data_IF_158158001593
#
_entry.id   IF_158158001593
#
_cell.length_a   1.000
_cell.length_b   1.000
_cell.length_c   1.000
_cell.angle_alpha   90.00
_cell.angle_beta   90.00
_cell.angle_gamma   90.00
#
_symmetry.space_group_name_H-M   'P 1'
#
loop_
_entity.id
_entity.type
_entity.pdbx_description
1 polymer ?
#
# COMPACT_ATOMS: atom_id res chain seq x y z
N UNK A 1 65.62 23.87 -15.48
CA UNK A 1 64.16 23.52 -15.49
C UNK A 1 63.88 21.93 -14.67
N UNK A 2 63.09 21.99 -13.84
CA UNK A 2 62.65 20.99 -13.08
C UNK A 2 61.03 20.52 -13.06
N UNK A 3 60.18 20.40 -13.90
CA UNK A 3 58.85 20.19 -13.11
C UNK A 3 58.77 19.55 -12.52
N UNK A 4 57.61 19.40 -11.66
CA UNK A 4 56.96 18.67 -10.55
C UNK A 4 55.82 18.74 -10.86
N UNK A 5 55.33 17.31 -11.70
CA UNK A 5 53.67 17.06 -11.44
C UNK A 5 53.44 16.43 -10.43
N UNK A 6 52.32 17.55 -9.70
CA UNK A 6 51.50 17.12 -8.67
C UNK A 6 50.45 16.45 -9.13
N UNK A 7 50.79 14.87 -8.66
CA UNK A 7 49.55 14.06 -9.28
C UNK A 7 48.17 14.32 -8.28
N UNK A 8 47.29 15.00 -8.60
CA UNK A 8 46.34 15.57 -7.67
C UNK A 8 45.14 13.44 -8.15
N UNK A 9 45.30 13.06 -7.06
CA UNK A 9 44.45 11.80 -7.08
C UNK A 9 43.24 12.24 -6.40
N UNK A 10 42.33 12.67 -7.78
CA UNK A 10 40.84 12.57 -7.59
C UNK A 10 40.12 11.35 -7.27
N UNK A 11 40.45 10.85 -6.19
CA UNK A 11 39.47 9.94 -5.28
C UNK A 11 37.67 10.48 -6.27
N UNK A 12 38.04 9.85 -7.40
CA UNK A 12 35.97 9.62 -7.39
C UNK A 12 34.96 8.46 -6.49
N UNK A 13 35.12 8.96 -4.90
CA UNK A 13 34.45 7.87 -4.37
C UNK A 13 33.18 7.77 -5.43
N UNK A 14 32.34 6.59 -5.95
CA UNK A 14 31.01 6.38 -6.85
C UNK A 14 30.15 6.83 -5.92
N UNK A 15 29.36 7.08 -5.98
CA UNK A 15 28.30 8.27 -5.27
C UNK A 15 27.48 6.95 -4.96
N UNK A 16 27.12 5.56 -5.33
CA UNK A 16 26.70 4.85 -5.21
C UNK A 16 26.63 4.64 -3.70
N UNK A 17 26.13 5.96 -2.70
CA UNK A 17 25.58 5.09 -1.55
C UNK A 17 24.39 4.47 -1.77
N UNK A 18 24.53 3.20 -2.06
CA UNK A 18 23.35 2.26 -1.53
C UNK A 18 22.79 2.52 -0.34
N UNK A 19 21.64 3.38 -0.72
CA UNK A 19 20.25 3.83 0.23
C UNK A 19 20.47 1.99 1.30
N UNK A 20 21.42 2.17 2.43
CA UNK A 20 21.16 1.08 3.18
C UNK A 20 20.04 1.06 3.86
N UNK A 21 19.08 0.25 3.39
CA UNK A 21 17.80 -0.30 3.84
C UNK A 21 17.83 -0.10 5.28
N UNK A 22 17.25 1.15 5.85
CA UNK A 22 17.30 1.22 7.37
C UNK A 22 15.81 0.10 8.21
N UNK A 23 17.07 -0.75 8.56
CA UNK A 23 16.47 -1.83 9.80
C UNK A 23 15.20 -1.29 10.80
N UNK A 24 13.59 -1.53 10.25
CA UNK A 24 12.67 -0.80 11.08
C UNK A 24 12.39 -1.56 12.30
N UNK A 25 11.46 -1.15 13.29
CA UNK A 25 11.39 -1.82 14.28
C UNK A 25 9.81 -2.48 13.71
N UNK A 26 9.80 -3.79 14.35
CA UNK A 26 9.01 -4.68 13.94
C UNK A 26 7.28 -3.97 14.33
N UNK A 27 6.42 -3.63 13.65
CA UNK A 27 4.94 -3.04 13.68
C UNK A 27 4.30 -4.65 13.57
N UNK A 28 3.72 -4.46 14.76
CA UNK A 28 2.24 -5.52 14.55
C UNK A 28 0.64 -4.34 15.05
N UNK A 29 0.02 -4.18 14.18
CA UNK A 29 -1.05 -3.04 14.56
C UNK A 29 -2.41 -3.48 13.95
N UNK A 30 -3.41 -3.26 14.99
CA UNK A 30 -4.84 -3.73 14.64
C UNK A 30 -6.11 -2.05 14.38
N UNK A 31 -6.71 -1.51 13.39
CA UNK A 31 -7.30 -0.87 13.24
C UNK A 31 -8.71 -1.34 12.59
N UNK A 32 -9.53 -0.68 14.40
CA UNK A 32 -10.75 -0.91 14.12
C UNK A 32 -11.24 0.49 12.91
N UNK A 33 -11.53 0.34 11.76
CA UNK A 33 -12.49 1.01 10.48
C UNK A 33 -13.96 0.84 10.98
N UNK A 34 -14.28 2.26 10.47
CA UNK A 34 -15.75 1.93 10.36
C UNK A 34 -16.10 3.74 9.42
N UNK A 35 -17.33 3.85 8.61
CA UNK A 35 -17.48 4.97 8.52
C UNK A 35 -17.09 6.58 8.71
N UNK A 36 -17.06 6.34 10.12
CA UNK A 36 -17.19 7.12 11.18
C UNK A 36 -15.58 7.56 11.59
N UNK A 37 -15.16 6.49 11.24
CA UNK A 37 -13.32 6.74 11.74
C UNK A 37 -12.81 5.67 10.46
N UNK A 38 -12.45 6.26 9.20
CA UNK A 38 -11.96 5.81 8.17
C UNK A 38 -10.98 5.62 7.80
N UNK A 39 -10.15 7.18 8.64
CA UNK A 39 -8.53 7.30 8.45
C UNK A 39 -7.84 6.67 9.45
N UNK A 40 -6.60 6.79 8.68
CA UNK A 40 -5.69 5.67 10.21
C UNK A 40 -3.88 6.74 9.23
N UNK A 41 -3.62 7.03 10.29
CA UNK A 41 -1.83 7.19 10.27
C UNK A 41 -1.23 6.63 11.38
N UNK A 42 -0.41 6.04 10.87
CA UNK A 42 0.66 5.33 11.61
C UNK A 42 2.22 5.24 11.49
N UNK A 43 3.25 5.86 12.29
CA UNK A 43 4.22 6.06 11.81
C UNK A 43 5.16 4.93 12.29
N UNK A 44 5.96 4.07 10.94
CA UNK A 44 7.05 3.17 11.34
C UNK A 44 8.09 4.00 11.47
N UNK A 45 8.80 3.42 13.19
CA UNK A 45 10.02 3.84 13.06
C UNK A 45 11.08 3.01 13.16
N UNK A 46 12.25 3.18 12.60
CA UNK A 46 13.43 2.79 12.70
C UNK A 46 14.12 2.10 13.86
N UNK A 47 15.13 1.68 14.06
CA UNK A 47 15.89 1.01 14.93
C UNK A 47 16.06 1.98 16.21
N UNK A 48 16.74 3.22 15.61
CA UNK A 48 17.37 4.12 15.72
C UNK A 48 16.24 5.04 16.96
N UNK A 49 14.74 4.57 16.22
CA UNK A 49 13.92 6.14 16.76
C UNK A 49 13.33 6.68 16.00
N UNK A 50 14.10 6.95 15.01
CA UNK A 50 13.29 8.51 13.76
C UNK A 50 11.92 7.76 13.00
N UNK A 51 11.23 8.25 12.89
CA UNK A 51 10.41 8.28 11.78
C UNK A 51 10.93 7.82 10.42
N UNK A 52 10.77 6.77 10.01
CA UNK A 52 11.19 6.62 8.76
C UNK A 52 10.07 5.99 7.58
N UNK A 53 8.94 5.98 7.86
CA UNK A 53 7.78 5.64 7.07
C UNK A 53 6.38 5.66 7.42
N UNK A 54 5.51 6.49 7.11
CA UNK A 54 4.23 7.17 7.23
C UNK A 54 3.10 6.01 6.87
N UNK A 55 2.17 4.84 7.14
CA UNK A 55 1.19 4.51 6.58
C UNK A 55 0.01 4.92 7.26
N UNK A 56 -0.54 5.10 6.05
CA UNK A 56 -2.36 5.86 6.05
C UNK A 56 -2.86 5.55 4.93
N UNK A 57 -3.92 4.83 6.03
CA UNK A 57 -5.27 4.75 4.88
C UNK A 57 -6.53 5.63 4.81
N UNK A 58 -7.54 5.48 4.00
CA UNK A 58 -8.63 6.39 3.75
C UNK A 58 -9.63 5.33 2.65
N UNK A 59 -10.59 5.40 3.47
CA UNK A 59 -12.10 5.65 1.98
C UNK A 59 -11.72 6.93 0.73
N UNK A 60 -12.71 6.16 0.00
CA UNK A 60 -12.63 7.54 -1.01
C UNK A 60 -13.85 8.26 -0.71
N UNK A 61 -15.06 8.07 0.04
CA UNK A 61 -15.81 8.96 0.22
C UNK A 61 -15.76 10.32 1.18
N UNK A 62 -14.09 10.05 1.76
CA UNK A 62 -13.91 11.16 2.73
C UNK A 62 -12.41 11.41 2.29
N UNK A 63 -12.08 11.29 0.77
CA UNK A 63 -10.90 12.06 0.50
C UNK A 63 -10.72 12.83 0.25
N UNK A 64 -11.53 13.74 0.06
CA UNK A 64 -11.71 15.25 -0.47
C UNK A 64 -11.30 16.40 0.64
N UNK A 65 -11.16 15.45 1.69
CA UNK A 65 -10.82 16.21 3.29
C UNK A 65 -9.58 16.05 3.40
N UNK A 66 -8.70 15.59 2.57
CA UNK A 66 -7.22 14.82 2.87
C UNK A 66 -6.27 15.04 1.94
N UNK A 67 -6.82 15.76 0.50
CA UNK A 67 -6.20 15.48 -0.48
C UNK A 67 -4.67 16.01 -0.49
N UNK A 68 -4.91 17.22 0.19
CA UNK A 68 -3.77 17.43 0.69
C UNK A 68 -2.57 17.27 0.57
N UNK A 69 -2.22 16.39 2.04
CA UNK A 69 -0.66 15.55 2.60
C UNK A 69 -0.68 14.46 1.98
N UNK A 70 -1.61 13.64 1.35
CA UNK A 70 -1.11 12.20 1.19
C UNK A 70 -2.00 11.90 -0.04
N UNK A 71 -2.08 13.05 -1.27
CA UNK A 71 -2.38 13.27 -2.38
C UNK A 71 -3.99 12.70 -2.26
N UNK A 72 -4.68 11.99 -3.57
CA UNK A 72 -5.55 11.11 -3.93
C UNK A 72 -5.93 9.87 -3.09
N UNK A 73 -6.93 9.52 -2.65
CA UNK A 73 -7.37 7.99 -2.37
C UNK A 73 -8.47 7.67 -3.29
N UNK A 74 -9.01 6.40 -4.10
CA UNK A 74 -9.22 5.56 -4.66
C UNK A 74 -10.00 4.74 -4.44
N UNK A 75 -10.50 3.47 -4.79
CA UNK A 75 -11.08 2.14 -4.37
C UNK A 75 -12.52 2.65 -3.55
N UNK A 76 -12.51 1.44 -3.17
CA UNK A 76 -13.60 1.32 -1.70
C UNK A 76 -12.88 1.86 -0.53
N UNK A 77 -11.33 1.48 -0.17
CA UNK A 77 -10.62 1.80 1.10
C UNK A 77 -8.98 1.61 0.10
N UNK A 78 -7.75 2.98 0.87
CA UNK A 78 -6.62 2.68 -0.04
C UNK A 78 -5.74 3.14 1.11
N UNK A 79 -4.71 2.36 1.28
CA UNK A 79 -3.73 2.62 2.00
C UNK A 79 -2.09 2.53 0.95
N UNK A 80 -1.62 3.86 1.34
CA UNK A 80 -0.17 4.47 0.87
C UNK A 80 0.68 3.91 2.13
N UNK A 81 2.26 4.09 2.31
CA UNK A 81 3.03 3.51 2.59
C UNK A 81 4.63 4.57 2.51
N UNK A 82 4.55 5.75 2.75
CA UNK A 82 5.43 7.00 2.57
C UNK A 82 6.92 6.73 3.41
N UNK A 83 7.84 6.94 2.29
CA UNK A 83 9.08 7.05 2.87
C UNK A 83 9.22 8.67 3.70
N UNK A 84 9.62 8.86 4.68
CA UNK A 84 9.86 10.09 5.24
C UNK A 84 11.45 10.39 4.65
N UNK A 85 12.28 9.77 4.24
CA UNK A 85 13.41 10.33 3.58
C UNK A 85 13.76 10.48 2.24
N UNK A 86 12.72 10.06 1.16
CA UNK A 86 12.68 10.91 -0.29
C UNK A 86 10.99 10.77 -0.66
N UNK A 87 10.14 10.86 0.40
CA UNK A 87 8.72 11.05 0.05
C UNK A 87 8.37 10.25 -0.92
N UNK A 88 8.59 8.99 -0.89
CA UNK A 88 8.19 8.03 -1.69
C UNK A 88 7.08 7.48 -1.44
N UNK A 89 5.72 6.88 -2.08
CA UNK A 89 5.03 6.33 -2.05
C UNK A 89 5.31 4.58 -2.28
N UNK A 90 5.20 3.82 -1.64
CA UNK A 90 6.33 1.96 -1.92
C UNK A 90 5.15 1.44 -2.58
N UNK A 91 3.95 1.79 -2.36
CA UNK A 91 3.15 0.37 -2.93
C UNK A 91 2.63 1.14 -3.82
N UNK A 92 2.91 2.12 -4.66
CA UNK A 92 2.50 2.14 -6.41
C UNK A 92 3.62 0.93 -7.14
N UNK A 93 3.32 0.83 -8.33
CA UNK A 93 4.68 0.21 -9.04
C UNK A 93 5.55 0.34 -9.22
N UNK A 94 5.74 2.01 -9.66
CA UNK A 94 6.86 2.52 -10.21
C UNK A 94 7.35 3.50 -9.76
N UNK A 95 8.12 4.04 -9.70
CA UNK A 95 8.64 5.35 -9.36
C UNK A 95 7.48 6.81 -10.00
N UNK A 96 7.08 6.71 -11.03
CA UNK A 96 6.47 8.04 -11.46
C UNK A 96 5.10 7.33 -11.82
N UNK A 97 4.66 6.49 -11.52
CA UNK A 97 3.14 5.75 -11.64
C UNK A 97 2.29 6.88 -11.01
N UNK A 98 2.22 7.59 -9.81
CA UNK A 98 1.41 8.89 -9.46
C UNK A 98 0.73 7.74 -8.19
N UNK A 99 0.55 8.82 -7.08
CA UNK A 99 -0.14 7.97 -5.94
C UNK A 99 -1.76 7.68 -5.67
N UNK A 100 -2.49 7.67 -7.03
CA UNK A 100 -3.93 7.98 -7.02
C UNK A 100 -4.35 6.28 -7.00
N UNK A 101 -3.50 5.46 -7.74
CA UNK A 101 -3.96 3.87 -8.16
C UNK A 101 -2.38 3.16 -7.94
N UNK A 102 -2.45 2.53 -6.37
CA UNK A 102 -1.65 2.33 -5.51
C UNK A 102 -1.79 0.06 -5.60
N UNK A 103 -0.87 -0.78 -5.52
CA UNK A 103 -1.08 -1.99 -5.09
C UNK A 103 -2.37 -2.20 -4.03
N UNK A 104 -2.05 -0.98 -2.64
CA UNK A 104 -2.79 -1.29 -1.87
C UNK A 104 -4.23 -0.39 -1.68
N UNK A 105 -4.95 -0.63 -3.18
CA UNK A 105 -6.14 -0.22 -3.35
C UNK A 105 -6.90 -1.31 -2.94
N UNK A 106 -8.17 -1.35 -2.56
CA UNK A 106 -9.27 -2.18 -2.59
C UNK A 106 -10.31 -1.92 -2.87
N UNK A 107 -11.07 -2.70 -3.66
CA UNK A 107 -12.79 -3.10 -4.00
C UNK A 107 -13.41 -3.89 -3.22
N UNK A 108 -14.39 -3.86 -3.14
CA UNK A 108 -15.63 -4.69 -2.31
C UNK A 108 -15.52 -6.37 -2.76
N UNK A 109 -15.30 -6.74 -4.25
CA UNK A 109 -15.00 -8.13 -4.43
C UNK A 109 -13.91 -7.86 -4.07
N UNK A 110 -12.73 -7.51 -4.14
CA UNK A 110 -11.58 -7.90 -3.21
C UNK A 110 -11.52 -8.52 -1.67
N UNK A 111 -12.60 -7.82 -1.09
CA UNK A 111 -12.75 -7.79 0.66
C UNK A 111 -13.31 -9.09 0.84
N UNK A 112 -14.88 -9.09 -0.02
CA UNK A 112 -15.30 -9.71 0.58
C UNK A 112 -16.31 -10.51 -0.83
N UNK A 113 -16.01 -10.29 -2.24
CA UNK A 113 -16.37 -10.88 -3.62
C UNK A 113 -15.77 -12.10 -3.79
N UNK A 114 -15.97 -12.24 -4.89
CA UNK A 114 -15.25 -13.18 -5.76
C UNK A 114 -13.85 -13.12 -5.35
N UNK A 115 -13.10 -12.04 -6.05
CA UNK A 115 -11.74 -11.73 -5.66
C UNK A 115 -11.10 -12.00 -4.46
N UNK A 116 -11.52 -12.10 -3.16
CA UNK A 116 -11.38 -12.09 -2.08
C UNK A 116 -10.15 -12.93 -1.63
N UNK A 117 -9.90 -14.15 -2.33
CA UNK A 117 -8.17 -15.08 -1.87
C UNK A 117 -7.44 -14.94 -2.95
N UNK A 118 -7.44 -13.74 -4.06
CA UNK A 118 -6.41 -13.77 -4.49
C UNK A 118 -5.50 -13.20 -4.41
N UNK A 119 -4.08 -13.95 -4.60
CA UNK A 119 -2.84 -13.92 -3.68
C UNK A 119 -2.51 -12.41 -3.55
N UNK A 120 -2.73 -11.46 -5.10
CA UNK A 120 -1.99 -10.12 -5.32
C UNK A 120 -2.98 -8.80 -4.90
N UNK A 121 -4.69 -9.26 -4.95
CA UNK A 121 -5.38 -8.18 -4.90
C UNK A 121 -6.27 -8.53 -4.03
N UNK A 122 -6.86 -9.49 -3.42
CA UNK A 122 -7.64 -10.13 -2.11
C UNK A 122 -7.11 -8.82 -0.90
N UNK A 123 -8.46 -9.70 0.34
CA UNK A 123 -8.29 -8.89 1.10
C UNK A 123 -6.85 -8.65 1.95
N UNK A 124 -5.70 -9.62 1.77
CA UNK A 124 -4.60 -9.75 2.16
C UNK A 124 -3.82 -9.71 1.40
N UNK A 125 -2.37 -8.44 1.40
CA UNK A 125 -1.59 -8.07 0.50
C UNK A 125 -0.48 -8.78 1.53
N UNK A 126 0.41 -8.80 0.62
CA UNK A 126 2.29 -9.12 1.22
C UNK A 126 2.84 -7.91 0.18
N UNK A 127 3.42 -7.55 0.47
CA UNK A 127 4.95 -6.67 -0.28
C UNK A 127 5.98 -6.94 0.65
N UNK A 128 7.09 -7.27 -0.71
CA UNK A 128 8.56 -6.94 -0.16
C UNK A 128 9.32 -6.33 -1.20
N UNK A 129 9.70 -5.11 -0.47
CA UNK A 129 9.92 -3.71 -0.15
C UNK A 129 10.79 -3.16 0.18
N UNK A 130 12.35 -2.49 -0.03
CA UNK A 130 12.98 -1.44 0.76
C UNK A 130 14.03 -2.23 2.30
N UNK A 131 14.08 -4.17 1.64
CA UNK A 131 14.61 -4.50 3.22
C UNK A 131 13.34 -4.86 4.39
N UNK A 132 12.14 -5.00 3.62
CA UNK A 132 11.16 -4.94 4.91
C UNK A 132 9.84 -6.19 3.86
N UNK A 133 9.22 -6.71 4.73
CA UNK A 133 7.98 -7.14 4.34
C UNK A 133 6.91 -6.74 4.84
N UNK A 134 5.59 -6.32 4.42
CA UNK A 134 4.88 -5.61 4.45
C UNK A 134 3.25 -6.41 4.52
N UNK A 135 2.51 -7.07 5.14
CA UNK A 135 1.46 -7.31 5.11
C UNK A 135 0.19 -6.27 5.46
N UNK A 136 -1.08 -6.03 4.60
CA UNK A 136 -1.90 -5.37 5.22
C UNK A 136 -3.33 -6.60 4.60
N UNK A 137 -3.81 -6.64 5.94
CA UNK A 137 -4.95 -7.46 5.80
C UNK A 137 -6.54 -7.07 6.46
N UNK A 138 -7.17 -6.85 5.75
CA UNK A 138 -8.89 -6.43 5.93
C UNK A 138 -9.75 -7.52 6.03
N UNK A 139 -10.29 -7.67 7.27
CA UNK A 139 -11.28 -8.88 7.80
C UNK A 139 -12.34 -8.32 8.76
N UNK A 140 -12.96 -9.20 9.31
CA UNK A 140 -14.40 -9.07 9.85
C UNK A 140 -15.21 -7.99 9.61
N UNK A 141 -15.44 -7.71 7.74
CA UNK A 141 -16.11 -7.09 7.34
C UNK A 141 -17.29 -6.89 7.43
N UNK A 142 -17.74 -6.10 8.17
CA UNK A 142 -19.84 -6.19 7.85
C UNK A 142 -20.52 -4.63 7.28
N UNK A 143 -20.77 -4.94 6.49
CA UNK A 143 -21.70 -4.01 5.70
C UNK A 143 -22.70 -4.06 6.34
N UNK A 144 -23.43 -2.76 6.67
CA UNK A 144 -24.82 -2.39 7.11
C UNK A 144 -25.68 -2.14 5.92
N UNK A 145 -26.65 -2.83 5.66
CA UNK A 145 -28.13 -2.83 4.50
C UNK A 145 -28.64 -1.46 4.54
N UNK A 146 -28.20 -0.40 4.05
CA UNK A 146 -28.43 1.01 3.75
C UNK A 146 -29.57 0.89 2.29
N UNK A 147 -31.04 1.25 2.18
CA UNK A 147 -31.90 1.20 1.27
C UNK A 147 -31.29 1.94 0.15
N UNK A 148 -30.86 3.03 0.39
CA UNK A 148 -29.94 4.03 -0.54
C UNK A 148 -28.91 4.09 -1.28
N UNK A 149 -27.79 3.39 -0.30
CA UNK A 149 -26.61 3.03 -0.49
C UNK A 149 -25.68 2.08 0.37
N UNK A 150 -25.93 1.03 -0.40
CA UNK A 150 -25.19 -0.58 0.41
C UNK A 150 -24.25 -0.56 1.24
N UNK A 151 -23.55 0.52 0.78
CA UNK A 151 -21.74 0.52 1.16
C UNK A 151 -21.35 1.36 2.25
N UNK A 152 -22.11 2.48 2.54
CA UNK A 152 -22.18 3.50 3.34
C UNK A 152 -21.55 3.51 4.89
N UNK A 153 -22.57 2.35 5.35
CA UNK A 153 -22.21 1.97 6.59
C UNK A 153 -21.73 0.71 6.55
N UNK A 154 -20.14 0.69 7.23
CA UNK A 154 -19.26 -0.59 7.34
C UNK A 154 -18.38 -0.38 8.42
N UNK A 155 -17.97 -1.52 8.88
CA UNK A 155 -16.92 -1.51 9.82
C UNK A 155 -15.93 -2.77 9.35
N UNK A 156 -14.37 -2.64 9.58
CA UNK A 156 -14.15 -3.97 9.60
C UNK A 156 -12.30 -3.76 10.43
N UNK A 157 -11.82 -4.62 10.28
CA UNK A 157 -10.51 -4.61 11.15
C UNK A 157 -9.56 -4.98 10.10
N UNK A 158 -8.27 -3.71 10.18
CA UNK A 158 -7.49 -3.73 9.31
C UNK A 158 -6.20 -4.23 10.37
N UNK A 159 -5.41 -5.17 9.76
CA UNK A 159 -4.13 -5.86 10.37
C UNK A 159 -2.77 -5.07 9.31
N UNK A 160 -1.93 -4.14 9.85
CA UNK A 160 -0.82 -4.06 9.32
C UNK A 160 0.25 -4.67 10.54
N UNK A 161 1.71 -5.32 9.57
CA UNK A 161 2.53 -6.13 9.69
C UNK A 161 3.79 -5.57 8.74
N UNK A 162 4.50 -5.33 10.06
CA UNK A 162 5.99 -4.49 9.44
C UNK A 162 6.95 -5.36 9.76
N UNK A 163 7.95 -6.02 9.18
CA UNK A 163 8.98 -6.81 9.08
C UNK A 163 10.06 -6.54 8.47
N UNK A 164 11.33 -7.02 8.98
CA UNK A 164 12.45 -6.58 8.24
C UNK A 164 12.57 -7.73 7.55
N UNK A 165 12.93 -7.75 6.12
CA UNK A 165 13.10 -9.24 5.11
C UNK A 165 14.23 -8.61 4.29
N UNK A 166 15.48 -8.89 4.58
CA UNK A 166 16.86 -8.38 4.13
C UNK A 166 16.87 -8.66 2.81
N UNK A 167 15.99 -9.54 1.97
CA UNK A 167 16.22 -10.17 0.61
C UNK A 167 15.40 -9.20 -0.51
N UNK A 168 14.22 -8.36 0.11
CA UNK A 168 13.44 -7.21 -0.31
C UNK A 168 14.03 -6.33 -1.37
N UNK A 169 14.60 -6.59 -2.37
CA UNK A 169 15.71 -5.52 -2.99
C UNK A 169 14.55 -4.22 -3.88
N UNK A 170 13.27 -4.34 -4.25
CA UNK A 170 12.50 -3.76 -4.86
C UNK A 170 12.08 -2.87 -4.19
N UNK A 171 12.30 -1.40 -4.90
CA UNK A 171 11.91 0.14 -3.94
C UNK A 171 10.57 0.24 -4.10
N UNK A 172 9.86 -0.43 -4.65
CA UNK A 172 8.63 -0.48 -5.33
C UNK A 172 7.38 -1.73 -4.73
N UNK A 173 6.31 -1.54 -4.85
CA UNK A 173 6.00 -3.10 -4.98
C UNK A 173 5.89 -3.64 -6.15
N UNK A 174 6.24 -2.69 -7.47
CA UNK A 174 6.08 -3.31 -8.67
C UNK A 174 4.57 -4.03 -9.29
N UNK A 175 4.69 -3.74 -10.39
CA UNK A 175 3.66 -4.42 -11.29
C UNK A 175 3.10 -6.02 -10.51
N UNK A 176 1.97 -5.94 -10.65
CA UNK A 176 0.92 -7.59 -10.26
C UNK A 176 0.87 -8.37 -11.53
N UNK A 177 1.33 -9.46 -11.58
CA UNK A 177 1.65 -10.20 -13.31
C UNK A 177 -0.17 -10.31 -13.60
N UNK A 178 -0.96 -10.19 -12.70
CA UNK A 178 -2.39 -10.78 -13.07
C UNK A 178 -2.88 -9.80 -12.29
N UNK A 179 -4.69 -9.37 -12.59
CA UNK A 179 -5.52 -8.55 -11.92
C UNK A 179 -6.65 -9.48 -11.67
N UNK A 180 -7.27 -9.65 -10.13
CA UNK A 180 -8.61 -9.27 -10.18
C UNK A 180 -9.25 -8.81 -10.58
N UNK A 181 -10.64 -8.86 -11.01
CA UNK A 181 -11.93 -8.19 -11.44
C UNK A 181 -13.26 -8.73 -11.15
N UNK A 182 -13.90 -8.06 -11.36
CA UNK A 182 -15.42 -8.35 -11.03
C UNK A 182 -16.07 -6.99 -12.30
N UNK A 183 -16.76 -7.65 -12.93
CA UNK A 183 -17.29 -7.22 -14.07
C UNK A 183 -19.32 -6.89 -13.64
N UNK A 184 -19.23 -7.45 -12.60
CA UNK A 184 -21.26 -7.41 -12.18
C UNK A 184 -21.00 -7.48 -10.58
N UNK A 185 -21.31 -6.40 -10.23
CA UNK A 185 -21.47 -6.33 -8.19
C UNK A 185 -22.95 -6.26 -8.08
N UNK A 186 -23.59 -6.79 -7.52
CA UNK A 186 -24.72 -7.01 -7.43
C UNK A 186 -25.02 -7.08 -5.72
N UNK A 187 -26.10 -6.89 -4.92
CA UNK A 187 -26.03 -7.31 -3.70
C UNK A 187 -27.65 -8.30 -3.63
N UNK A 188 -27.53 -9.58 -3.09
CA UNK A 188 -28.54 -10.41 -3.00
C UNK A 188 -29.52 -10.09 -1.92
N UNK A 189 -30.37 -10.98 -1.38
CA UNK A 189 -31.71 -10.15 -1.13
C UNK A 189 -31.25 -10.78 0.49
N UNK A 190 -30.15 -11.23 0.49
CA UNK A 190 -29.85 -11.62 2.31
C UNK A 190 -28.51 -10.04 2.75
N UNK A 191 -28.21 -9.41 1.39
CA UNK A 191 -27.48 -8.32 1.87
C UNK A 191 -25.98 -8.79 1.12
N UNK A 192 -25.64 -10.08 0.93
CA UNK A 192 -24.44 -10.32 0.19
C UNK A 192 -24.14 -9.85 -0.92
N UNK A 193 -22.62 -9.41 -1.24
CA UNK A 193 -22.23 -9.21 -2.38
C UNK A 193 -22.22 -10.51 -3.74
N UNK A 194 -22.87 -10.49 -4.80
CA UNK A 194 -22.81 -11.46 -5.72
C UNK A 194 -22.11 -10.89 -6.77
N UNK A 195 -20.76 -11.54 -6.97
CA UNK A 195 -20.01 -11.08 -8.17
C UNK A 195 -19.57 -12.18 -8.96
N UNK A 196 -19.08 -11.46 -10.79
CA UNK A 196 -18.79 -12.30 -11.50
C UNK A 196 -17.33 -11.96 -11.65
N UNK A 197 -16.36 -13.02 -10.34
CA UNK A 197 -14.60 -12.60 -10.43
C UNK A 197 -14.27 -13.01 -11.91
N UNK A 198 -13.14 -12.63 -12.56
CA UNK A 198 -12.45 -13.13 -13.11
C UNK A 198 -11.09 -12.77 -13.45
N UNK A 199 -9.85 -13.33 -14.01
CA UNK A 199 -8.56 -12.96 -13.98
C UNK A 199 -7.84 -12.20 -15.22
N UNK A 200 -7.17 -11.05 -14.88
CA UNK A 200 -7.00 -10.84 -16.33
C UNK A 200 -5.43 -10.29 -16.05
N UNK A 201 -4.72 -11.62 -16.48
CA UNK A 201 -3.07 -11.12 -17.08
C UNK A 201 -2.98 -9.66 -18.05
N UNK A 202 -2.52 -8.83 -17.04
CA UNK A 202 -2.04 -7.86 -18.17
C UNK A 202 -0.77 -8.32 -18.13
N UNK A 203 -0.28 -7.94 -19.72
CA UNK A 203 0.81 -7.84 -20.81
C UNK A 203 1.30 -6.88 -20.26
N UNK A 204 1.95 -6.93 -19.00
CA UNK A 204 2.74 -5.56 -18.57
C UNK A 204 3.93 -4.91 -19.17
N UNK A 205 4.48 -3.89 -20.33
CA UNK A 205 4.99 -3.30 -20.74
C UNK A 205 6.40 -3.34 -19.66
#
# INVERSE_FOLDING_TARGET
MKFWLYLICLIFFPSDIWALNVEVQNVHSIFSVSQNNPFIIHDVMAKNGDIEYVFVCMDYNKSEKYIGEYGTFSGFYQCKFFSVKDGSEIFQPVANWGVTETRARFFLSQIIGGCKDHPLYGHRREFRVRGMKILIDIYDFLPERSPELFWEIYSFKLRLDVTNYPNATSDFSGYAPEMCVSDHEETDSSGRLVDDAHIVTRNVY
#
